data_IF_341313599088
#
_entry.id   IF_341313599088
#
_cell.length_a   1.000
_cell.length_b   1.000
_cell.length_c   1.000
_cell.angle_alpha   90.00
_cell.angle_beta   90.00
_cell.angle_gamma   90.00
#
_symmetry.space_group_name_H-M   'P 1'
#
loop_
_entity.id
_entity.type
_entity.pdbx_description
1 polymer ?
#
# COMPACT_ATOMS: atom_id res chain seq x y z
N UNK A 1 12.94 5.66 10.61
CA UNK A 1 11.89 5.84 9.54
C UNK A 1 10.93 5.21 9.88
N UNK A 2 9.52 5.23 9.31
CA UNK A 2 8.40 4.63 9.65
C UNK A 2 7.45 4.75 8.28
N UNK A 3 6.38 4.40 8.02
CA UNK A 3 5.73 3.75 7.18
C UNK A 3 4.48 4.85 6.62
N UNK A 4 4.57 5.66 5.89
CA UNK A 4 4.05 6.77 5.00
C UNK A 4 3.22 6.38 3.84
N UNK A 5 2.09 6.35 3.51
CA UNK A 5 1.78 6.01 1.77
C UNK A 5 2.17 6.82 1.48
N UNK A 6 1.66 8.15 1.37
CA UNK A 6 1.71 9.46 0.80
C UNK A 6 0.16 8.84 -0.54
N UNK A 7 -0.44 8.12 -0.09
CA UNK A 7 -1.52 7.69 -1.02
C UNK A 7 -2.84 8.67 -1.26
N UNK A 8 -2.31 9.22 -2.65
CA UNK A 8 -2.79 10.54 -3.35
C UNK A 8 -3.55 9.39 -4.47
N UNK A 9 -5.17 9.83 -4.53
CA UNK A 9 -5.72 8.68 -5.43
C UNK A 9 -6.68 10.08 -6.32
N UNK A 10 -6.09 9.93 -7.57
CA UNK A 10 -6.60 10.72 -8.95
C UNK A 10 -7.81 10.11 -9.58
N UNK A 11 -8.69 10.58 -9.98
CA UNK A 11 -9.66 9.70 -11.13
C UNK A 11 -8.91 9.61 -12.39
N UNK A 12 -9.10 8.28 -13.27
CA UNK A 12 -7.86 7.59 -14.48
C UNK A 12 -8.02 9.21 -15.58
N UNK A 13 -9.12 9.95 -15.81
CA UNK A 13 -8.87 10.89 -16.58
C UNK A 13 -8.74 12.10 -16.39
N UNK A 14 -8.08 12.23 -15.09
CA UNK A 14 -7.40 13.55 -14.40
C UNK A 14 -6.12 12.90 -14.41
N UNK A 15 -5.08 11.53 -14.47
CA UNK A 15 -3.91 11.30 -14.75
C UNK A 15 -3.48 11.36 -16.12
N UNK A 16 -4.12 10.13 -17.11
CA UNK A 16 -3.94 10.46 -17.86
C UNK A 16 -4.45 11.42 -19.03
N UNK A 17 -4.12 12.86 -18.92
CA UNK A 17 -4.49 13.94 -19.24
C UNK A 17 -3.26 14.30 -19.90
N UNK A 18 -2.98 15.53 -20.62
CA UNK A 18 -2.43 16.78 -20.90
C UNK A 18 -1.41 17.10 -19.90
N UNK A 19 -2.42 17.30 -18.49
CA UNK A 19 -1.79 17.76 -17.37
C UNK A 19 -1.79 16.79 -16.51
N UNK A 20 -1.52 15.69 -16.31
CA UNK A 20 -1.61 14.41 -15.19
C UNK A 20 -1.02 15.16 -14.13
N UNK A 21 -2.48 14.86 -12.82
CA UNK A 21 -2.39 15.39 -11.39
C UNK A 21 -1.12 14.43 -11.08
N UNK A 22 0.07 14.79 -10.07
CA UNK A 22 0.90 14.25 -9.34
C UNK A 22 0.13 13.28 -7.96
N UNK A 23 0.44 11.90 -8.04
CA UNK A 23 0.05 11.25 -7.11
C UNK A 23 0.05 9.57 -7.58
N UNK A 24 0.10 9.10 -6.17
CA UNK A 24 -0.14 7.37 -6.51
C UNK A 24 -1.22 6.86 -5.44
N UNK A 25 -2.04 5.85 -6.07
CA UNK A 25 -3.31 5.65 -5.59
C UNK A 25 -2.57 4.21 -4.85
N UNK A 26 -1.71 4.08 -3.48
CA UNK A 26 -1.15 3.18 -2.96
C UNK A 26 -2.11 2.30 -1.86
N UNK A 27 -3.26 3.20 -1.25
CA UNK A 27 -3.69 2.55 -0.30
C UNK A 27 -4.26 1.46 -0.22
N UNK A 28 -4.75 1.37 -1.45
CA UNK A 28 -5.79 -0.28 -1.66
C UNK A 28 -4.57 -1.75 -1.47
N UNK A 29 -3.32 -1.88 -1.53
CA UNK A 29 -2.62 -3.09 -1.45
C UNK A 29 -1.42 -2.40 -0.46
N UNK A 30 -1.42 -1.44 0.52
CA UNK A 30 -0.92 -0.67 0.96
C UNK A 30 0.51 -1.44 1.71
N UNK A 31 -0.34 -2.32 2.92
CA UNK A 31 0.67 -3.55 3.74
C UNK A 31 1.71 -4.85 2.61
N UNK A 32 0.64 -5.06 1.79
CA UNK A 32 1.47 -5.73 0.70
C UNK A 32 2.30 -5.72 0.21
N UNK A 33 2.47 -4.16 -0.69
CA UNK A 33 3.43 -3.61 -1.79
C UNK A 33 4.61 -3.02 -0.24
N UNK A 34 4.14 -2.69 1.15
CA UNK A 34 5.83 -3.17 1.60
C UNK A 34 6.36 -4.30 2.12
N UNK A 35 5.40 -4.94 2.16
CA UNK A 35 5.78 -6.54 2.89
C UNK A 35 6.88 -6.92 1.23
N UNK A 36 6.52 -7.00 0.31
CA UNK A 36 7.08 -7.46 -1.06
C UNK A 36 8.48 -6.25 -0.61
N UNK A 37 8.46 -5.39 -1.17
CA UNK A 37 9.96 -4.52 -0.73
C UNK A 37 10.60 -4.56 0.36
N UNK A 38 10.07 -5.30 1.26
CA UNK A 38 11.03 -5.50 2.40
C UNK A 38 11.59 -7.00 2.45
N UNK A 39 10.54 -8.54 1.79
CA UNK A 39 10.94 -9.74 1.30
C UNK A 39 11.96 -9.30 0.21
N UNK A 40 12.04 -8.59 -0.75
CA UNK A 40 12.92 -8.14 -2.02
C UNK A 40 14.28 -7.65 -1.24
N UNK A 41 14.46 -7.14 -0.45
CA UNK A 41 15.49 -6.68 0.33
C UNK A 41 16.38 -7.24 1.62
N UNK A 42 15.78 -8.43 1.56
CA UNK A 42 15.71 -9.66 2.69
C UNK A 42 15.90 -9.02 4.22
N UNK A 43 14.86 -8.67 4.64
CA UNK A 43 14.49 -7.31 5.83
C UNK A 43 13.03 -7.61 6.38
N UNK A 44 12.23 -8.36 5.94
CA UNK A 44 10.93 -8.81 6.19
C UNK A 44 10.54 -8.45 7.76
N UNK A 45 11.62 -8.91 8.58
CA UNK A 45 11.80 -9.00 10.10
C UNK A 45 11.40 -7.14 10.18
N UNK A 46 12.39 -6.60 9.65
CA UNK A 46 11.71 -5.02 9.66
C UNK A 46 10.38 -4.70 9.82
N UNK A 47 9.84 -5.03 8.83
CA UNK A 47 8.42 -4.38 8.35
C UNK A 47 7.53 -4.43 9.66
N UNK A 48 7.42 -4.87 11.03
CA UNK A 48 6.86 -4.60 12.05
C UNK A 48 7.65 -3.43 12.56
N UNK A 49 8.62 -3.49 12.88
CA UNK A 49 9.70 -1.79 13.24
C UNK A 49 8.76 -0.72 12.50
N UNK A 50 9.05 -0.73 11.19
CA UNK A 50 8.62 0.84 10.15
C UNK A 50 7.22 0.90 10.09
N UNK A 51 5.98 -0.35 9.90
CA UNK A 51 5.02 0.00 9.90
C UNK A 51 3.95 0.13 10.87
N UNK A 52 4.24 -0.32 12.02
CA UNK A 52 3.62 -0.60 13.64
C UNK A 52 4.27 0.41 14.77
N UNK A 53 5.39 0.17 14.91
CA UNK A 53 6.32 0.80 16.18
C UNK A 53 6.75 2.38 16.07
N UNK A 54 7.62 2.50 15.27
CA UNK A 54 8.26 3.27 15.22
C UNK A 54 7.91 5.01 14.67
N UNK A 55 6.34 4.97 14.14
CA UNK A 55 5.65 6.27 14.11
C UNK A 55 5.06 6.39 15.05
N UNK A 56 4.45 4.86 16.01
CA UNK A 56 3.88 5.53 17.22
C UNK A 56 4.50 6.01 18.21
N UNK A 57 6.15 5.60 18.04
CA UNK A 57 6.49 5.67 19.50
C UNK A 57 7.45 6.97 18.64
N UNK A 58 7.33 8.16 17.70
CA UNK A 58 7.37 9.50 17.06
C UNK A 58 6.76 10.38 17.20
N UNK A 59 5.59 10.19 17.20
CA UNK A 59 4.18 11.14 17.76
C UNK A 59 3.72 10.82 19.28
N UNK A 60 4.72 9.80 20.31
CA UNK A 60 4.32 9.99 20.89
C UNK A 60 2.75 9.06 21.69
N UNK A 61 2.30 7.98 20.77
CA UNK A 61 1.21 7.53 20.56
C UNK A 61 1.39 5.99 21.54
N UNK A 62 0.08 5.31 21.94
CA UNK A 62 0.67 3.92 22.36
C UNK A 62 0.84 2.74 21.18
N UNK A 63 1.35 2.15 21.13
CA UNK A 63 1.70 0.57 19.80
C UNK A 63 -0.22 0.16 19.99
N UNK A 64 -0.52 -0.09 18.70
CA UNK A 64 -1.19 -1.54 18.57
C UNK A 64 -1.29 -2.54 19.03
N UNK A 65 -2.33 -3.00 19.85
CA UNK A 65 -2.11 -4.15 20.92
C UNK A 65 -3.10 -5.38 19.78
N UNK A 66 -3.63 -4.85 18.51
CA UNK A 66 -4.01 -5.82 17.61
C UNK A 66 -2.85 -6.18 16.95
N UNK A 67 -3.32 -7.79 16.15
CA UNK A 67 -2.40 -7.76 15.29
C UNK A 67 -3.32 -7.94 13.24
N UNK A 68 -2.68 -7.79 12.72
CA UNK A 68 -2.64 -8.37 11.59
C UNK A 68 -2.12 -9.21 11.11
N UNK A 69 -2.69 -10.18 10.13
CA UNK A 69 -1.56 -11.34 9.14
C UNK A 69 -1.24 -11.19 8.00
N UNK A 70 -0.31 -11.47 6.98
CA UNK A 70 -0.29 -11.23 6.26
C UNK A 70 0.42 -12.40 5.51
N UNK A 71 -0.22 -13.31 4.95
CA UNK A 71 -0.29 -14.84 4.15
C UNK A 71 0.94 -14.50 2.71
N UNK A 72 1.40 -15.38 2.51
CA UNK A 72 2.46 -15.03 1.38
C UNK A 72 1.65 -15.84 0.16
N UNK A 73 0.69 -15.61 -0.48
CA UNK A 73 -0.77 -15.87 -1.16
C UNK A 73 -0.70 -14.98 -2.12
N UNK A 74 -0.52 -15.23 -3.41
CA UNK A 74 0.20 -14.38 -4.64
C UNK A 74 -1.34 -13.78 -4.87
N UNK A 75 -1.67 -12.60 -5.02
CA UNK A 75 -3.42 -12.28 -5.36
C UNK A 75 -2.85 -11.27 -6.82
N UNK A 76 -3.28 -11.29 -7.86
CA UNK A 76 -3.52 -10.04 -9.00
C UNK A 76 -4.50 -9.13 -8.27
N UNK A 77 -3.77 -7.68 -8.46
CA UNK A 77 -3.97 -6.51 -8.26
C UNK A 77 -5.11 -5.86 -9.13
N UNK A 78 -6.13 -5.47 -9.47
CA UNK A 78 -7.52 -5.22 -9.73
C UNK A 78 -6.50 -4.00 -10.81
N UNK A 79 -6.66 -3.97 -12.26
CA UNK A 79 -6.37 -3.42 -13.34
C UNK A 79 -7.40 -1.79 -12.78
N UNK A 80 -8.05 -1.79 -12.46
CA UNK A 80 -8.70 -0.76 -12.24
C UNK A 80 -9.65 -0.76 -10.84
N UNK A 81 -10.23 0.32 -10.07
CA UNK A 81 -11.14 0.42 -9.25
C UNK A 81 -12.50 1.52 -9.72
N UNK A 82 -14.07 0.99 -9.61
CA UNK A 82 -15.03 2.02 -9.88
C UNK A 82 -14.49 3.46 -9.04
N UNK A 83 -14.88 4.54 -9.88
CA UNK A 83 -14.75 5.76 -8.79
C UNK A 83 -15.39 6.62 -9.50
N UNK A 84 -17.25 7.02 -9.09
CA UNK A 84 -17.50 7.90 -9.39
C UNK A 84 -17.78 7.40 -10.71
N UNK A 85 -18.18 8.53 -12.01
CA UNK A 85 -18.19 8.18 -13.21
C UNK A 85 -16.80 7.74 -13.94
N UNK A 86 -15.73 7.36 -13.10
CA UNK A 86 -14.67 7.06 -13.62
C UNK A 86 -13.79 6.07 -12.81
N UNK A 87 -12.53 5.99 -13.00
CA UNK A 87 -11.99 4.54 -11.90
C UNK A 87 -10.46 5.75 -11.90
N UNK A 88 -10.16 4.60 -10.34
CA UNK A 88 -9.36 5.04 -9.92
C UNK A 88 -8.15 3.42 -10.30
N UNK A 89 -6.66 3.99 -10.95
CA UNK A 89 -5.66 2.85 -11.25
C UNK A 89 -4.87 2.62 -10.09
N UNK A 90 -4.73 1.48 -9.22
CA UNK A 90 -4.35 1.32 -8.17
C UNK A 90 -2.37 0.97 -8.49
N UNK A 91 -1.60 1.70 -7.76
CA UNK A 91 -0.07 1.51 -7.95
C UNK A 91 0.51 -0.02 -8.14
N UNK A 92 0.77 -0.06 -9.27
CA UNK A 92 0.76 -2.18 -9.48
C UNK A 92 -0.45 -2.98 -10.07
N UNK A 93 -1.30 -1.72 -10.43
CA UNK A 93 -2.53 -2.35 -11.56
C UNK A 93 -2.09 -3.28 -12.16
N UNK A 94 -2.94 -4.87 -12.03
CA UNK A 94 -2.66 -5.77 -13.61
C UNK A 94 -1.02 -6.78 -12.85
N UNK A 95 -0.46 -6.64 -12.19
CA UNK A 95 0.52 -6.70 -11.55
C UNK A 95 0.10 -8.17 -10.30
N UNK A 96 0.79 -9.32 -9.90
CA UNK A 96 0.95 -9.82 -8.92
C UNK A 96 1.62 -9.45 -7.79
N UNK A 97 1.14 -9.53 -6.73
CA UNK A 97 1.69 -9.36 -5.19
C UNK A 97 1.57 -10.77 -4.62
N UNK A 98 2.67 -10.76 -4.24
CA UNK A 98 3.17 -12.39 -3.06
C UNK A 98 2.90 -12.39 -1.56
N UNK A 99 2.04 -11.40 -1.14
CA UNK A 99 1.75 -11.42 -0.03
C UNK A 99 0.23 -10.57 -0.38
N UNK A 100 -0.30 -11.11 0.80
CA UNK A 100 -2.11 -10.95 0.86
C UNK A 100 -2.60 -10.47 2.23
N UNK A 101 -3.15 -9.81 2.89
CA UNK A 101 -3.83 -9.34 4.27
C UNK A 101 -4.71 -10.38 4.39
N UNK A 102 -4.80 -11.08 5.95
CA UNK A 102 -6.18 -12.27 6.17
C UNK A 102 -6.89 -11.08 6.30
N UNK A 103 -8.33 -11.56 5.97
CA UNK A 103 -9.80 -10.66 6.07
C UNK A 103 -10.22 -11.23 7.65
#
# INVERSE_FOLDING_TARGET
>A
FFLGTDSAPHAKNKKESACGCAGCFSHHAAIELYAQAFEEADALDKLEGFASKYGADFYGLPRNTSSITLSRQPWQLPAAIPFDDSQLVPLGAGTTLNWKMDH
#
